data_IF_945651218277
#
_entry.id   IF_945651218277
#
_cell.length_a   1.000
_cell.length_b   1.000
_cell.length_c   1.000
_cell.angle_alpha   90.00
_cell.angle_beta   90.00
_cell.angle_gamma   90.00
#
_symmetry.space_group_name_H-M   'P 1'
#
loop_
_entity.id
_entity.type
_entity.pdbx_description
1 polymer ?
#
# COMPACT_ATOMS: atom_id res chain seq x y z
N UNK A 1 -17.54 -5.10 19.51
CA UNK A 1 -16.37 -5.17 19.24
C UNK A 1 -16.28 -6.53 18.23
N UNK A 2 -16.07 -6.14 17.04
CA UNK A 2 -15.90 -7.55 16.26
C UNK A 2 -14.21 -8.24 16.77
N UNK A 3 -14.51 -9.33 17.02
CA UNK A 3 -12.67 -9.76 17.91
C UNK A 3 -11.48 -9.95 16.63
N UNK A 4 -10.55 -9.62 16.99
CA UNK A 4 -9.95 -9.43 15.81
C UNK A 4 -9.70 -10.85 15.47
N UNK A 5 -9.35 -11.21 14.32
CA UNK A 5 -9.21 -12.66 14.05
C UNK A 5 -7.64 -12.85 13.28
N UNK A 6 -6.43 -12.55 13.76
CA UNK A 6 -4.58 -12.94 13.46
C UNK A 6 -4.73 -14.00 13.11
N UNK A 7 -4.18 -14.23 11.42
CA UNK A 7 -3.64 -15.35 11.03
C UNK A 7 -2.57 -15.44 10.12
N UNK A 8 -1.55 -16.41 11.02
CA UNK A 8 -0.19 -15.74 10.96
C UNK A 8 -0.25 -17.39 9.72
N UNK A 9 0.69 -17.02 8.14
CA UNK A 9 1.06 -18.17 7.34
C UNK A 9 2.50 -17.96 6.76
N UNK A 10 3.66 -19.56 7.43
CA UNK A 10 4.39 -19.55 6.88
C UNK A 10 4.68 -20.55 5.94
N UNK A 11 5.65 -19.58 4.77
CA UNK A 11 6.11 -20.21 3.54
C UNK A 11 7.53 -21.01 3.63
N UNK A 12 8.07 -21.65 2.85
CA UNK A 12 9.21 -22.00 2.48
C UNK A 12 9.65 -22.04 1.20
N UNK A 13 10.99 -21.62 0.32
CA UNK A 13 10.91 -21.76 -1.04
C UNK A 13 11.99 -21.05 -1.69
N UNK A 14 12.30 -21.86 -2.77
CA UNK A 14 13.26 -20.75 -3.69
C UNK A 14 12.58 -19.63 -4.24
N UNK A 15 13.47 -18.28 -4.13
CA UNK A 15 13.24 -17.56 -4.17
C UNK A 15 14.44 -16.44 -5.10
N UNK A 16 14.49 -15.56 -5.76
CA UNK A 16 15.34 -15.10 -6.17
C UNK A 16 15.94 -14.18 -4.82
N UNK A 17 16.96 -13.72 -4.54
CA UNK A 17 17.32 -12.54 -3.78
C UNK A 17 16.47 -11.35 -3.42
N UNK A 18 16.65 -10.44 -4.43
CA UNK A 18 15.51 -9.08 -4.53
C UNK A 18 14.02 -9.37 -4.17
N UNK A 19 13.69 -10.74 -3.77
CA UNK A 19 12.62 -10.84 -2.45
C UNK A 19 12.33 -10.67 -1.76
N UNK A 20 13.39 -10.15 -0.65
CA UNK A 20 13.55 -9.82 0.33
C UNK A 20 12.55 -8.66 0.42
N UNK A 21 11.46 -8.65 1.54
CA UNK A 21 10.58 -7.61 1.47
C UNK A 21 10.75 -7.74 3.02
N UNK A 22 10.24 -6.29 3.53
CA UNK A 22 9.48 -5.89 4.89
C UNK A 22 8.15 -4.56 4.30
N UNK A 23 7.14 -5.18 4.82
CA UNK A 23 5.99 -4.59 5.10
C UNK A 23 4.71 -4.48 4.62
N UNK A 24 3.53 -3.82 4.84
CA UNK A 24 2.59 -4.17 5.02
C UNK A 24 1.06 -3.38 4.16
N UNK A 25 0.37 -4.02 4.01
CA UNK A 25 -0.71 -3.33 3.64
C UNK A 25 -2.00 -3.12 4.98
N UNK A 26 -2.83 -1.90 5.10
CA UNK A 26 -3.89 -1.58 5.48
C UNK A 26 -5.17 -1.37 4.66
N UNK A 27 -6.35 -2.30 4.19
CA UNK A 27 -7.02 -2.13 3.73
C UNK A 27 -8.62 -1.23 4.27
N UNK A 28 -8.33 -1.12 6.12
CA UNK A 28 -9.23 -0.74 6.85
C UNK A 28 -9.92 -1.87 7.89
N UNK A 29 -10.68 -2.98 7.27
CA UNK A 29 -10.99 -4.18 7.98
C UNK A 29 -10.01 -5.35 7.45
N UNK A 30 -8.88 -5.22 6.54
CA UNK A 30 -8.12 -6.23 6.69
C UNK A 30 -6.52 -5.48 6.76
N UNK A 31 -5.94 -5.86 7.28
CA UNK A 31 -4.49 -5.59 7.40
C UNK A 31 -3.16 -7.02 7.30
N UNK A 32 -2.78 -6.80 6.74
CA UNK A 32 -1.33 -7.70 6.07
C UNK A 32 0.29 -7.15 6.28
N UNK A 33 0.76 -8.35 7.43
CA UNK A 33 2.05 -7.63 7.40
C UNK A 33 3.04 -8.76 6.17
N UNK A 34 3.79 -8.31 5.70
CA UNK A 34 4.82 -9.59 4.73
C UNK A 34 6.56 -9.10 5.45
N UNK A 35 7.24 -10.24 5.17
CA UNK A 35 8.01 -10.33 5.85
C UNK A 35 9.00 -11.75 5.10
N UNK A 36 10.00 -11.52 4.15
CA UNK A 36 10.81 -12.85 3.82
C UNK A 36 12.12 -12.40 3.80
N UNK A 37 12.77 -13.60 4.30
CA UNK A 37 14.23 -13.72 4.55
C UNK A 37 14.57 -14.68 3.69
N UNK A 38 15.24 -14.46 3.26
CA UNK A 38 16.26 -14.86 2.18
C UNK A 38 17.45 -15.42 2.38
N UNK A 39 18.28 -16.91 2.30
CA UNK A 39 19.82 -17.63 2.67
C UNK A 39 20.29 -18.10 1.32
N UNK A 40 21.33 -17.94 1.55
CA UNK A 40 22.32 -19.16 0.18
C UNK A 40 22.58 -20.69 0.43
N UNK A 41 22.20 -20.45 2.16
CA UNK A 41 23.32 -22.15 1.85
C UNK A 41 22.21 -23.02 2.10
N UNK A 42 22.19 -24.17 1.51
CA UNK A 42 21.35 -25.76 1.82
C UNK A 42 20.81 -25.66 3.03
N UNK A 43 18.92 -25.85 2.87
CA UNK A 43 18.42 -25.54 4.49
C UNK A 43 18.29 -24.93 5.04
N UNK A 44 19.06 -23.56 4.59
CA UNK A 44 19.23 -22.65 5.31
C UNK A 44 17.80 -21.93 5.98
N UNK A 45 16.37 -22.06 5.59
CA UNK A 45 15.54 -21.66 5.70
C UNK A 45 14.55 -22.31 6.90
N UNK A 46 15.31 -22.99 7.66
CA UNK A 46 14.79 -23.66 9.23
C UNK A 46 14.19 -23.14 10.17
N UNK A 47 14.85 -21.89 10.27
CA UNK A 47 15.14 -20.79 11.40
C UNK A 47 13.84 -19.88 11.46
N UNK A 48 12.66 -19.74 10.40
CA UNK A 48 11.74 -18.79 10.54
C UNK A 48 10.58 -19.22 11.77
N UNK A 49 10.76 -18.48 12.56
CA UNK A 49 9.91 -18.90 13.60
C UNK A 49 8.93 -17.64 13.07
N UNK A 50 7.28 -17.80 12.75
CA UNK A 50 6.78 -16.66 12.97
C UNK A 50 6.78 -15.91 13.46
N UNK A 51 6.66 -14.41 13.37
CA UNK A 51 6.79 -13.35 14.17
C UNK A 51 5.73 -13.39 14.92
N UNK A 52 5.73 -13.27 16.44
CA UNK A 52 4.52 -12.94 16.59
C UNK A 52 3.73 -11.82 16.57
N UNK A 53 2.20 -11.82 15.71
CA UNK A 53 1.82 -10.82 15.21
C UNK A 53 1.69 -9.13 16.50
N UNK A 54 2.26 -8.26 16.25
CA UNK A 54 2.20 -6.78 17.23
C UNK A 54 0.75 -7.26 17.24
N UNK A 55 0.52 -7.17 18.94
CA UNK A 55 -1.19 -7.46 19.41
C UNK A 55 -1.80 -6.32 18.50
N UNK A 56 -1.08 -4.85 18.86
CA UNK A 56 -1.28 -3.63 18.62
C UNK A 56 -0.72 -2.88 17.69
N UNK A 57 -1.29 -2.72 16.48
CA UNK A 57 -1.53 -1.50 15.15
C UNK A 57 -1.27 -0.42 15.84
N UNK A 58 -0.24 0.36 15.86
CA UNK A 58 -0.26 1.85 16.60
C UNK A 58 -0.62 2.97 15.23
N UNK A 59 -1.55 3.65 15.47
CA UNK A 59 -1.62 4.77 14.50
C UNK A 59 -0.65 5.88 14.14
N UNK A 60 0.01 6.20 12.92
CA UNK A 60 1.73 6.91 12.66
C UNK A 60 0.86 8.56 12.48
N UNK A 61 -0.30 9.13 12.28
CA UNK A 61 -0.88 9.92 11.88
C UNK A 61 -1.40 10.03 10.82
N UNK A 62 -0.81 9.30 9.46
CA UNK A 62 -0.52 9.33 8.35
C UNK A 62 -2.23 9.04 7.70
N UNK A 63 -2.31 9.57 6.48
CA UNK A 63 -4.08 9.53 6.28
C UNK A 63 -3.99 8.19 4.87
N UNK A 64 -5.63 7.63 4.41
CA UNK A 64 -5.25 7.40 3.40
C UNK A 64 -6.92 7.62 3.02
N UNK A 65 -7.35 7.10 1.79
CA UNK A 65 -8.63 6.70 1.06
C UNK A 65 -8.51 5.05 1.21
N UNK A 66 -9.57 4.40 1.82
CA UNK A 66 -9.95 3.24 1.85
C UNK A 66 -11.17 2.89 0.82
N UNK A 67 -11.59 2.00 0.68
CA UNK A 67 -12.94 1.00 0.23
C UNK A 67 -13.32 0.12 0.83
N UNK A 68 -14.83 0.07 1.11
CA UNK A 68 -15.75 -0.70 1.65
C UNK A 68 -16.25 -2.19 1.22
N UNK A 69 -15.91 -2.29 0.33
CA UNK A 69 -15.95 -3.50 -0.56
C UNK A 69 -17.30 -3.69 -1.18
N UNK A 70 -17.92 -2.78 -1.31
CA UNK A 70 -18.76 -2.14 -2.05
C UNK A 70 -18.90 -2.07 -3.96
N UNK A 71 -17.56 -0.90 -3.90
CA UNK A 71 -17.12 -0.17 -4.79
C UNK A 71 -17.02 1.08 -3.74
N UNK A 72 -17.48 1.67 -3.06
CA UNK A 72 -17.08 2.97 -2.69
C UNK A 72 -15.77 3.07 -1.74
N UNK A 73 -15.27 3.57 -2.44
CA UNK A 73 -13.73 3.97 -2.02
C UNK A 73 -12.77 5.44 -1.81
N UNK A 74 -14.26 5.86 -0.72
CA UNK A 74 -13.84 7.45 0.10
C UNK A 74 -13.81 7.39 1.32
N UNK A 75 -13.59 6.23 2.41
CA UNK A 75 -13.45 5.93 3.23
C UNK A 75 -11.79 6.73 4.02
N UNK A 76 -12.12 7.03 4.81
CA UNK A 76 -11.07 7.92 5.69
C UNK A 76 -10.57 6.40 6.66
N UNK A 77 -8.92 6.02 6.15
CA UNK A 77 -8.05 5.23 6.78
C UNK A 77 -7.02 5.93 7.69
N UNK A 78 -6.65 5.54 8.84
CA UNK A 78 -6.07 5.99 9.30
C UNK A 78 -4.91 4.83 9.38
N UNK A 79 -3.45 5.64 8.98
CA UNK A 79 -2.48 4.39 8.41
C UNK A 79 -2.24 4.01 10.12
N UNK A 80 -0.86 2.68 9.93
CA UNK A 80 -0.57 2.61 11.02
C UNK A 80 0.58 2.23 11.03
N UNK A 81 1.96 2.04 11.89
CA UNK A 81 3.23 1.76 12.12
C UNK A 81 3.69 2.40 11.11
N UNK A 82 4.81 1.59 10.22
CA UNK A 82 5.45 1.97 9.40
C UNK A 82 4.91 2.20 7.77
N UNK A 83 3.47 2.67 7.79
CA UNK A 83 2.73 2.53 6.69
C UNK A 83 2.74 4.16 5.85
N UNK A 84 4.15 4.30 5.37
CA UNK A 84 4.48 5.68 5.02
C UNK A 84 3.35 6.39 3.49
N UNK A 85 2.73 5.16 2.52
CA UNK A 85 2.33 5.46 1.48
C UNK A 85 0.81 5.06 1.39
N UNK A 86 0.20 5.93 0.57
CA UNK A 86 -1.17 5.52 0.36
C UNK A 86 -0.73 4.52 -1.39
N UNK A 87 -1.98 3.51 -1.39
CA UNK A 87 -1.97 3.16 -2.47
C UNK A 87 -3.29 3.11 -3.37
N UNK A 88 -3.64 2.47 -4.71
CA UNK A 88 -4.62 2.35 -5.22
C UNK A 88 -4.18 0.97 -6.05
N UNK A 89 -5.27 0.04 -6.35
CA UNK A 89 -5.06 -0.89 -7.32
C UNK A 89 -6.56 -1.05 -7.75
N UNK A 90 -6.45 -1.34 -9.13
CA UNK A 90 -7.86 -1.83 -9.80
C UNK A 90 -7.51 -2.87 -10.35
N UNK A 91 -8.00 -4.07 -10.77
CA UNK A 91 -8.37 -4.98 -11.48
C UNK A 91 -9.45 -5.94 -11.64
N UNK A 92 -9.07 -7.19 -12.57
CA UNK A 92 -10.64 -7.90 -12.77
C UNK A 92 -9.81 -9.09 -11.60
N UNK A 93 -11.67 -9.44 -11.03
CA UNK A 93 -11.47 -10.34 -10.24
C UNK A 93 -11.55 -11.79 -10.93
N UNK A 94 -10.70 -12.58 -10.81
CA UNK A 94 -10.42 -14.01 -11.88
C UNK A 94 -12.03 -14.71 -11.94
N UNK A 95 -13.17 -14.60 -10.54
CA UNK A 95 -13.66 -15.47 -10.65
C UNK A 95 -14.79 -14.88 -11.51
N UNK A 96 -15.55 -13.47 -11.82
CA UNK A 96 -16.52 -12.71 -11.63
C UNK A 96 -15.84 -12.31 -12.94
N UNK A 97 -15.09 -11.25 -13.21
CA UNK A 97 -14.59 -10.41 -14.60
C UNK A 97 -15.24 -9.12 -13.68
N UNK A 98 -15.84 -9.25 -12.92
CA UNK A 98 -16.12 -7.11 -12.30
C UNK A 98 -14.59 -7.25 -11.98
N UNK A 99 -14.87 -5.43 -11.64
CA UNK A 99 -13.63 -4.51 -11.25
C UNK A 99 -13.79 -4.60 -10.23
N UNK A 100 -12.82 -4.90 -9.45
CA UNK A 100 -11.89 -4.42 -7.90
C UNK A 100 -11.13 -3.16 -7.31
N UNK A 101 -11.74 -2.51 -7.26
CA UNK A 101 -11.32 -1.19 -7.08
C UNK A 101 -10.71 -1.37 -5.52
N UNK A 102 -9.56 -1.16 -4.87
CA UNK A 102 -8.97 -1.14 -3.38
C UNK A 102 -7.98 0.38 -3.36
N UNK A 103 -8.00 0.46 -2.31
CA UNK A 103 -7.45 1.69 -2.02
C UNK A 103 -6.99 1.49 -0.07
N UNK A 104 -5.77 1.96 0.00
CA UNK A 104 -5.22 1.77 1.67
C UNK A 104 -3.95 2.54 1.86
N UNK A 105 -3.58 2.14 2.77
CA UNK A 105 -2.33 2.42 3.54
C UNK A 105 -1.00 1.40 2.93
N UNK A 106 -0.26 1.50 2.64
CA UNK A 106 1.08 0.47 2.34
C UNK A 106 2.27 1.24 2.52
N UNK A 107 3.39 0.49 2.85
CA UNK A 107 5.05 0.98 3.03
C UNK A 107 5.90 0.81 1.76
N UNK A 108 6.33 1.99 2.00
CA UNK A 108 7.16 2.47 0.78
C UNK A 108 7.89 1.44 0.24
N UNK A 109 8.58 0.36 0.82
CA UNK A 109 9.23 -0.76 0.47
C UNK A 109 8.39 -2.14 0.07
N UNK A 110 7.19 -1.99 0.24
CA UNK A 110 6.10 -3.14 -0.84
C UNK A 110 5.27 -2.28 -1.65
N UNK A 111 5.37 -1.14 -1.62
CA UNK A 111 5.19 -0.45 -2.98
C UNK A 111 5.78 -0.47 -4.06
N UNK A 112 7.60 -0.30 -4.07
CA UNK A 112 8.57 -0.12 -4.77
C UNK A 112 8.58 -1.64 -5.60
N UNK A 113 8.42 -2.49 -4.73
CA UNK A 113 9.24 -3.71 -4.85
C UNK A 113 7.72 -4.64 -6.23
N UNK A 114 7.77 -4.59 -6.83
CA UNK A 114 6.99 -4.41 -8.30
C UNK A 114 7.19 -6.41 -8.85
N UNK A 115 8.15 -6.67 -7.89
CA UNK A 115 8.44 -7.98 -8.19
C UNK A 115 8.02 -9.06 -7.37
N UNK A 116 7.11 -8.70 -6.47
CA UNK A 116 6.43 -9.87 -5.83
C UNK A 116 5.08 -10.27 -6.69
N UNK A 117 4.78 -9.42 -7.79
CA UNK A 117 3.74 -9.87 -8.73
C UNK A 117 4.30 -11.86 -9.77
N UNK A 118 5.49 -11.91 -9.37
CA UNK A 118 5.79 -13.14 -10.00
C UNK A 118 5.66 -14.06 -8.74
N UNK A 119 5.43 -13.79 -7.39
CA UNK A 119 5.20 -14.95 -6.31
C UNK A 119 3.64 -15.04 -5.96
N UNK A 120 2.97 -15.18 -6.49
CA UNK A 120 1.61 -15.55 -6.16
C UNK A 120 0.61 -14.19 -6.75
N UNK A 121 1.08 -13.16 -6.70
CA UNK A 121 0.55 -11.54 -6.24
C UNK A 121 0.31 -11.15 -7.37
N UNK A 122 -0.47 -11.37 -8.80
CA UNK A 122 -0.23 -11.22 -9.69
C UNK A 122 -1.57 -10.07 -9.80
N UNK A 123 -1.67 -9.37 -8.82
CA UNK A 123 -2.75 -7.84 -8.43
C UNK A 123 -1.46 -6.77 -8.46
N UNK A 124 -0.23 -6.98 -7.60
CA UNK A 124 0.75 -6.11 -7.62
C UNK A 124 1.17 -5.27 -8.97
N UNK A 125 0.96 -5.72 -9.88
CA UNK A 125 1.67 -5.13 -10.81
C UNK A 125 0.47 -3.92 -11.75
N UNK A 126 -0.75 -3.53 -10.77
CA UNK A 126 -2.21 -2.86 -10.79
C UNK A 126 -1.52 -1.48 -10.19
N UNK A 127 -0.65 -1.96 -8.54
CA UNK A 127 -1.00 -0.99 -7.93
C UNK A 127 0.08 0.27 -8.00
N UNK A 128 -1.03 1.77 -7.89
CA UNK A 128 -0.01 3.19 -7.79
C UNK A 128 -0.21 3.47 -6.42
N UNK A 129 1.30 3.99 -6.05
CA UNK A 129 1.42 4.60 -4.82
C UNK A 129 1.88 6.00 -4.91
N UNK A 130 1.02 6.85 -3.67
CA UNK A 130 1.61 8.37 -3.33
C UNK A 130 2.05 8.46 -2.31
N UNK A 131 3.09 9.97 -1.99
CA UNK A 131 3.33 10.24 -0.60
C UNK A 131 2.22 10.95 -0.37
N UNK A 132 1.52 11.42 1.18
CA UNK A 132 1.01 13.03 1.38
C UNK A 132 -0.59 12.44 1.95
N UNK A 133 -1.21 12.58 2.52
CA UNK A 133 -2.35 12.49 3.44
C UNK A 133 -3.51 12.34 2.51
N UNK A 134 -4.39 11.60 2.13
CA UNK A 134 -4.96 11.18 0.81
C UNK A 134 -4.80 11.68 -0.54
N UNK A 135 -3.79 11.49 -0.90
CA UNK A 135 -2.90 11.62 -2.26
C UNK A 135 -3.89 10.58 -3.06
N UNK A 136 -4.03 9.36 -2.59
CA UNK A 136 -4.93 8.02 -3.26
C UNK A 136 -6.40 8.68 -3.89
N UNK A 137 -6.56 9.96 -4.00
CA UNK A 137 -7.96 10.49 -3.83
C UNK A 137 -8.13 9.66 -5.49
N UNK A 138 -9.75 9.91 -6.21
CA UNK A 138 -9.65 9.31 -7.77
C UNK A 138 -8.95 10.52 -8.34
N UNK A 139 -8.40 10.60 -9.38
CA UNK A 139 -8.41 11.55 -10.20
C UNK A 139 -9.58 12.50 -10.66
N UNK A 140 -10.33 13.40 -9.82
CA UNK A 140 -11.31 13.99 -10.25
C UNK A 140 -10.24 15.11 -11.23
N UNK A 141 -10.49 15.07 -12.50
CA UNK A 141 -10.10 15.78 -13.84
C UNK A 141 -8.75 16.81 -12.90
N UNK A 142 -7.83 17.13 -13.77
CA UNK A 142 -6.43 17.55 -13.00
C UNK A 142 -6.84 19.06 -12.40
N UNK A 143 -7.11 19.66 -11.51
CA UNK A 143 -6.78 20.74 -11.13
C UNK A 143 -5.53 21.22 -11.00
N UNK A 144 -5.22 21.13 -12.13
CA UNK A 144 -3.62 21.82 -12.36
C UNK A 144 -4.09 23.75 -11.78
N UNK A 145 -4.10 23.49 -10.80
CA UNK A 145 -3.96 24.99 -10.05
C UNK A 145 -2.66 25.38 -10.52
N UNK A 146 -2.17 25.72 -11.51
CA UNK A 146 -0.86 26.65 -11.67
C UNK A 146 -1.39 27.71 -11.67
N UNK A 147 -0.89 28.21 -9.92
CA UNK A 147 -0.98 29.10 -9.45
C UNK A 147 -0.11 30.66 -10.51
N UNK A 148 -0.41 30.79 -11.50
CA UNK A 148 0.33 31.76 -12.59
C UNK A 148 0.70 33.15 -11.36
N UNK A 149 1.23 33.62 -10.07
CA UNK A 149 1.56 34.57 -9.55
C UNK A 149 2.70 35.19 -10.12
N UNK A 150 2.50 35.58 -11.52
CA UNK A 150 3.29 36.46 -12.19
C UNK A 150 2.48 37.74 -13.52
N UNK A 151 1.67 38.32 -12.69
CA UNK A 151 1.09 39.24 -13.38
C UNK A 151 1.06 40.28 -12.76
N UNK A 152 1.42 40.64 -11.58
CA UNK A 152 1.77 41.52 -10.35
C UNK A 152 2.97 42.71 -10.21
N UNK A 153 3.85 41.93 -10.94
CA UNK A 153 5.27 42.86 -11.19
C UNK A 153 5.06 43.45 -12.32
N UNK A 154 4.36 43.74 -12.85
CA UNK A 154 4.66 44.92 -14.33
C UNK A 154 3.91 45.88 -13.69
N UNK A 155 3.34 46.16 -12.93
CA UNK A 155 3.12 47.36 -12.24
C UNK A 155 3.76 48.51 -11.04
N UNK A 156 4.88 47.56 -11.25
CA UNK A 156 5.83 48.38 -10.37
C UNK A 156 6.92 49.68 -10.98
N UNK A 157 7.16 48.81 -12.23
CA UNK A 157 8.18 49.63 -12.99
C UNK A 157 8.13 50.61 -13.96
N UNK A 158 6.51 51.02 -14.03
CA UNK A 158 5.95 52.34 -15.01
C UNK A 158 5.69 53.38 -13.49
N UNK A 159 6.22 53.71 -12.67
CA UNK A 159 5.94 54.41 -11.77
C UNK A 159 7.09 55.20 -12.03
#
# INVERSE_FOLDING_TARGET
AGKEKTKIVVSKGYAPASLRLQGSINLGRVKAAFTTKCCTTDLCNDQLKSASPSEQCVPNGKKCFGCDGTGFCHRKLDCVDDEDHCFTYTGKQPKTSTILRTKGCITKDFCQKRQLAELSYKHIKRMTCCQGDYCNRADSTGSSLLLLVVTGFSLVIFS
#
